data_IF_818203490937
#
_entry.id   IF_818203490937
#
_cell.length_a   1.000
_cell.length_b   1.000
_cell.length_c   1.000
_cell.angle_alpha   90.00
_cell.angle_beta   90.00
_cell.angle_gamma   90.00
#
_symmetry.space_group_name_H-M   'P 1'
#
loop_
_entity.id
_entity.type
_entity.pdbx_description
1 polymer ?
#
# COMPACT_ATOMS: atom_id res chain seq x y z
N UNK A 1 -49.43 -7.02 7.67
CA UNK A 1 -49.46 -8.40 8.64
C UNK A 1 -48.75 -9.26 8.33
N UNK A 2 -48.00 -9.76 9.04
CA UNK A 2 -47.04 -11.25 9.60
C UNK A 2 -45.71 -11.17 10.26
N UNK A 3 -45.69 -10.72 11.47
CA UNK A 3 -44.32 -10.80 11.51
C UNK A 3 -44.08 -12.43 12.18
N UNK A 4 -42.51 -12.51 12.13
CA UNK A 4 -41.87 -13.61 12.29
C UNK A 4 -40.93 -13.86 12.76
N UNK A 5 -39.82 -13.52 13.95
CA UNK A 5 -38.58 -13.89 14.19
C UNK A 5 -38.38 -15.41 14.43
N UNK A 6 -37.09 -15.57 13.88
CA UNK A 6 -36.25 -16.86 14.01
C UNK A 6 -34.92 -16.27 14.28
N UNK A 7 -34.78 -16.33 15.77
CA UNK A 7 -33.80 -16.38 16.85
C UNK A 7 -33.04 -17.78 16.50
N UNK A 8 -31.71 -17.84 16.33
CA UNK A 8 -30.74 -19.15 16.03
C UNK A 8 -29.38 -18.42 16.98
N UNK A 9 -29.40 -19.63 18.29
CA UNK A 9 -28.79 -19.47 19.23
C UNK A 9 -27.70 -20.26 18.22
N UNK A 10 -26.48 -19.97 18.45
CA UNK A 10 -25.27 -20.89 18.03
C UNK A 10 -24.13 -20.84 19.06
N UNK A 11 -23.71 -21.70 19.79
CA UNK A 11 -22.63 -21.84 21.20
C UNK A 11 -21.60 -21.77 20.41
N UNK A 12 -20.49 -21.06 21.59
CA UNK A 12 -19.36 -21.09 21.27
C UNK A 12 -18.51 -21.94 22.14
N UNK A 13 -17.75 -22.63 21.63
CA UNK A 13 -16.59 -23.58 21.71
C UNK A 13 -15.10 -23.30 22.02
N UNK A 14 -14.56 -22.79 22.89
CA UNK A 14 -13.22 -22.33 23.60
C UNK A 14 -12.64 -23.50 23.27
N UNK A 15 -11.32 -23.78 22.73
CA UNK A 15 -10.64 -24.86 23.02
C UNK A 15 -9.13 -23.96 22.83
N UNK A 16 -8.95 -24.09 24.04
CA UNK A 16 -7.24 -23.57 24.75
C UNK A 16 -6.62 -25.07 24.65
N UNK A 17 -5.17 -24.93 23.42
CA UNK A 17 -4.36 -25.65 23.45
C UNK A 17 -2.75 -24.85 23.99
N UNK A 18 -2.65 -24.96 25.48
CA UNK A 18 -1.23 -24.69 26.19
C UNK A 18 -0.08 -26.30 25.71
N UNK A 19 0.75 -25.76 24.96
CA UNK A 19 1.97 -26.37 24.61
C UNK A 19 2.98 -25.74 24.97
N UNK A 20 3.48 -26.27 26.55
CA UNK A 20 4.97 -25.85 26.74
C UNK A 20 5.89 -26.83 26.49
N UNK A 21 6.53 -26.39 26.11
CA UNK A 21 7.92 -27.21 25.08
C UNK A 21 9.29 -26.45 25.80
N UNK A 22 10.47 -26.73 27.42
CA UNK A 22 11.35 -26.49 27.59
C UNK A 22 12.22 -27.62 26.89
N UNK A 23 14.02 -27.52 26.39
CA UNK A 23 14.56 -27.82 25.89
C UNK A 23 15.79 -27.22 25.51
N UNK A 24 16.84 -26.98 26.73
CA UNK A 24 18.05 -27.19 27.66
C UNK A 24 18.95 -27.81 26.38
N UNK A 25 20.31 -26.83 26.35
CA UNK A 25 21.72 -26.61 26.40
C UNK A 25 22.32 -28.03 25.87
N UNK A 26 23.39 -27.24 24.90
CA UNK A 26 24.45 -28.12 24.99
C UNK A 26 25.74 -27.56 24.36
N UNK A 27 26.80 -27.38 25.26
CA UNK A 27 28.04 -26.60 24.95
C UNK A 27 28.75 -27.31 23.78
N UNK A 28 29.15 -26.91 22.86
CA UNK A 28 30.38 -27.55 22.30
C UNK A 28 31.62 -26.24 21.99
N UNK A 29 32.82 -25.60 22.58
CA UNK A 29 33.62 -25.40 22.21
C UNK A 29 34.34 -25.90 20.70
N UNK A 30 34.70 -24.29 19.68
CA UNK A 30 35.93 -25.21 19.31
C UNK A 30 36.24 -24.02 18.27
N UNK A 31 37.81 -23.25 18.38
CA UNK A 31 38.54 -22.42 17.45
C UNK A 31 38.03 -21.86 16.01
N UNK A 32 38.12 -21.76 15.60
CA UNK A 32 39.23 -20.63 14.51
C UNK A 32 38.57 -19.58 13.64
N UNK A 33 39.39 -18.54 14.04
CA UNK A 33 38.98 -16.98 13.68
C UNK A 33 39.83 -17.46 11.92
N UNK A 34 38.84 -16.81 10.99
CA UNK A 34 39.83 -16.62 9.57
C UNK A 34 38.85 -14.97 9.30
N UNK A 35 40.01 -14.41 9.01
CA UNK A 35 39.38 -12.73 8.94
C UNK A 35 37.94 -12.55 7.72
N UNK A 36 37.42 -11.64 8.37
CA UNK A 36 36.43 -11.69 7.26
C UNK A 36 36.82 -10.34 6.22
N UNK A 37 36.18 -10.43 5.10
CA UNK A 37 36.59 -9.48 4.18
C UNK A 37 35.73 -8.83 4.53
N UNK A 38 36.54 -7.02 3.94
CA UNK A 38 35.95 -5.86 4.56
C UNK A 38 35.07 -5.30 3.21
N UNK A 39 33.62 -5.28 3.41
CA UNK A 39 32.98 -4.67 2.68
C UNK A 39 33.62 -3.13 1.94
N UNK A 40 34.19 -3.78 0.70
CA UNK A 40 34.24 -2.49 -0.16
C UNK A 40 33.02 -1.48 -0.05
N UNK A 41 32.76 -0.44 0.10
CA UNK A 41 32.16 0.82 -0.29
C UNK A 41 32.16 1.12 -1.60
N UNK A 42 31.28 0.86 -2.58
CA UNK A 42 31.13 1.31 -3.03
C UNK A 42 30.74 2.54 -3.61
N UNK A 43 31.27 4.06 -3.77
CA UNK A 43 30.34 5.26 -4.11
C UNK A 43 28.89 5.08 -4.63
N UNK A 44 28.22 5.65 -4.10
CA UNK A 44 26.56 6.06 -4.37
C UNK A 44 27.04 6.81 -5.55
N UNK A 45 27.28 6.66 -6.69
CA UNK A 45 27.03 8.12 -7.65
C UNK A 45 25.72 8.92 -7.38
N UNK A 46 26.30 10.11 -6.87
CA UNK A 46 24.92 11.28 -6.28
C UNK A 46 24.43 11.93 -7.67
N UNK A 47 23.73 11.10 -8.34
CA UNK A 47 22.48 11.86 -9.54
C UNK A 47 21.39 12.85 -8.77
N UNK A 48 21.59 13.95 -8.39
CA UNK A 48 21.19 14.80 -8.13
C UNK A 48 19.53 14.99 -8.87
N UNK A 49 18.39 13.84 -8.77
CA UNK A 49 17.16 14.46 -8.68
C UNK A 49 16.52 14.16 -7.11
N UNK A 50 15.74 15.36 -6.82
CA UNK A 50 15.11 15.63 -5.19
C UNK A 50 14.74 14.38 -4.74
N UNK A 51 14.67 13.99 -3.63
CA UNK A 51 14.72 12.88 -2.35
C UNK A 51 13.45 11.97 -2.59
N UNK A 52 13.70 11.28 -3.38
CA UNK A 52 12.58 10.29 -4.33
C UNK A 52 12.09 9.14 -2.65
N UNK A 53 11.27 9.28 -2.20
CA UNK A 53 10.72 8.66 -1.04
C UNK A 53 10.84 7.31 -1.32
N UNK A 54 10.91 6.37 -2.55
CA UNK A 54 10.73 5.32 -3.17
C UNK A 54 11.32 4.25 -2.30
N UNK A 55 12.69 4.14 -1.43
CA UNK A 55 13.54 3.13 -1.05
C UNK A 55 13.31 3.79 0.38
N UNK A 56 13.17 5.27 0.80
CA UNK A 56 13.23 5.51 2.64
C UNK A 56 12.76 6.57 2.47
N UNK A 57 12.42 7.42 3.94
CA UNK A 57 12.39 8.58 4.46
C UNK A 57 10.49 8.63 4.08
N UNK A 58 10.29 9.85 5.04
CA UNK A 58 8.66 9.98 5.20
C UNK A 58 7.38 9.70 3.92
N UNK A 59 6.46 9.22 3.78
CA UNK A 59 5.35 9.46 2.97
C UNK A 59 5.28 10.38 2.84
N UNK A 60 5.42 10.88 1.49
CA UNK A 60 4.53 12.26 1.30
C UNK A 60 3.33 12.42 1.18
N UNK A 61 2.51 13.47 1.84
CA UNK A 61 1.01 13.75 1.87
C UNK A 61 -0.09 13.71 0.38
N UNK A 62 -0.44 12.22 -0.11
CA UNK A 62 -1.34 12.35 -1.00
C UNK A 62 -2.27 13.25 -1.20
N UNK A 63 -2.55 14.07 -0.49
CA UNK A 63 -3.37 15.36 -0.59
C UNK A 63 -3.01 16.63 -1.64
N UNK A 64 -1.56 16.54 -1.25
CA UNK A 64 -0.44 17.92 -1.85
C UNK A 64 0.25 17.28 -3.36
N UNK A 65 0.10 16.01 -3.52
CA UNK A 65 0.93 15.25 -4.60
C UNK A 65 -0.25 15.37 -5.98
N UNK A 66 -1.37 15.82 -5.74
CA UNK A 66 -2.69 15.71 -7.05
C UNK A 66 -3.38 17.33 -6.58
N UNK A 67 -2.44 18.39 -7.54
CA UNK A 67 -3.74 19.58 -7.46
C UNK A 67 -5.19 18.95 -7.65
N UNK A 68 -6.35 19.68 -7.09
CA UNK A 68 -7.85 20.02 -7.46
C UNK A 68 -7.92 19.45 -8.64
N UNK A 69 -7.16 20.64 -9.98
CA UNK A 69 -7.42 20.51 -11.36
C UNK A 69 -6.80 19.31 -11.89
N UNK A 70 -5.74 18.39 -11.55
CA UNK A 70 -5.74 16.99 -11.91
C UNK A 70 -6.04 16.46 -11.62
N UNK A 71 -6.63 16.30 -10.32
CA UNK A 71 -7.88 15.44 -9.82
C UNK A 71 -8.96 15.72 -10.71
N UNK A 72 -9.23 16.61 -10.81
CA UNK A 72 -10.29 16.95 -12.23
C UNK A 72 -10.01 16.25 -13.70
N UNK A 73 -9.39 16.65 -14.06
CA UNK A 73 -8.60 16.26 -15.33
C UNK A 73 -8.22 14.89 -14.97
N UNK A 74 -8.04 14.16 -14.56
CA UNK A 74 -7.59 12.46 -14.27
C UNK A 74 -9.13 11.90 -14.07
N UNK A 75 -10.36 12.28 -13.55
CA UNK A 75 -11.28 11.58 -13.03
C UNK A 75 -12.49 11.96 -14.05
N UNK A 76 -12.28 13.24 -14.37
CA UNK A 76 -13.55 13.87 -15.01
C UNK A 76 -14.23 14.69 -14.34
N UNK A 77 -14.49 15.04 -12.86
CA UNK A 77 -15.28 15.23 -11.99
C UNK A 77 -14.77 16.43 -11.11
N UNK A 78 -16.13 17.42 -10.57
CA UNK A 78 -15.61 18.28 -9.80
C UNK A 78 -15.29 17.62 -8.63
N UNK A 79 -14.82 18.44 -7.95
CA UNK A 79 -14.33 17.78 -6.03
C UNK A 79 -15.41 18.78 -5.49
N UNK A 80 -16.39 17.73 -4.43
CA UNK A 80 -17.09 18.29 -3.32
C UNK A 80 -16.37 18.46 -1.99
N UNK A 81 -15.49 17.51 -1.68
CA UNK A 81 -14.87 17.72 -0.34
C UNK A 81 -13.55 16.65 -0.90
N UNK A 82 -12.62 16.87 0.03
CA UNK A 82 -11.71 16.35 0.73
C UNK A 82 -11.07 15.80 2.31
N UNK A 83 -11.10 14.80 2.23
CA UNK A 83 -10.85 14.43 3.51
C UNK A 83 -9.35 13.75 3.91
N UNK A 84 -8.65 13.60 4.59
CA UNK A 84 -7.35 13.17 4.98
C UNK A 84 -6.85 12.50 5.49
N UNK A 85 -6.10 11.75 5.82
CA UNK A 85 -5.42 11.01 7.59
C UNK A 85 -4.66 10.59 7.30
N UNK A 86 -3.23 10.44 8.46
CA UNK A 86 -1.89 9.98 8.54
C UNK A 86 -1.50 11.33 8.13
N UNK A 87 -1.75 12.48 8.84
CA UNK A 87 -1.48 14.14 8.77
C UNK A 87 0.06 13.77 9.25
N UNK A 88 0.39 13.32 10.51
CA UNK A 88 1.67 13.69 11.06
C UNK A 88 2.99 12.84 10.43
N UNK A 89 3.93 13.70 10.44
CA UNK A 89 5.42 13.07 10.24
C UNK A 89 6.02 11.93 10.71
N UNK A 90 6.38 11.34 9.50
CA UNK A 90 7.00 9.78 10.05
C UNK A 90 5.62 8.35 10.37
N UNK A 91 4.41 9.08 9.80
CA UNK A 91 3.20 8.22 9.75
C UNK A 91 3.77 7.23 8.23
N UNK A 92 3.24 5.80 8.59
CA UNK A 92 4.02 4.94 8.06
C UNK A 92 2.69 4.44 6.83
N UNK A 93 1.37 5.32 7.33
CA UNK A 93 0.50 5.36 6.11
C UNK A 93 0.07 6.36 6.07
N UNK A 94 -0.17 7.27 4.93
CA UNK A 94 -1.03 8.39 4.61
C UNK A 94 -2.36 7.89 3.62
N UNK A 95 -3.15 9.01 3.82
CA UNK A 95 -4.52 8.88 2.78
C UNK A 95 -4.77 10.21 2.41
N UNK A 96 -5.54 10.42 1.19
CA UNK A 96 -6.31 11.26 1.12
C UNK A 96 -7.79 10.88 0.16
N UNK A 97 -8.69 11.61 0.07
CA UNK A 97 -9.95 11.35 -0.44
C UNK A 97 -10.53 12.31 -1.20
N UNK A 98 -11.08 12.49 -2.04
CA UNK A 98 -11.30 13.49 -3.03
C UNK A 98 -13.16 13.15 -3.24
N UNK A 99 -14.17 13.21 -2.72
CA UNK A 99 -15.53 13.30 -2.98
C UNK A 99 -15.80 13.83 -4.23
N UNK A 100 -16.77 13.01 -5.05
CA UNK A 100 -17.17 13.57 -6.33
C UNK A 100 -18.16 13.52 -6.46
N UNK A 101 -19.42 14.40 -7.42
CA UNK A 101 -20.41 13.97 -7.36
C UNK A 101 -20.75 12.53 -7.95
N UNK A 102 -21.41 11.96 -7.65
CA UNK A 102 -21.97 10.34 -8.29
C UNK A 102 -20.29 9.50 -8.74
N UNK A 103 -19.50 9.70 -7.53
CA UNK A 103 -18.06 9.03 -7.47
C UNK A 103 -16.88 9.78 -6.24
N UNK A 104 -16.15 8.69 -6.80
CA UNK A 104 -14.62 9.58 -5.48
C UNK A 104 -13.42 8.95 -6.20
N UNK A 105 -12.17 9.62 -5.63
CA UNK A 105 -10.72 8.78 -6.17
C UNK A 105 -10.12 8.95 -4.32
N UNK A 106 -9.82 7.88 -4.35
CA UNK A 106 -8.69 7.81 -2.94
C UNK A 106 -7.77 7.04 -3.49
N UNK A 107 -6.22 7.67 -2.66
CA UNK A 107 -5.42 7.48 -2.67
C UNK A 107 -4.69 6.82 -1.23
N UNK A 108 -4.30 5.77 -1.26
CA UNK A 108 -3.43 5.63 -0.13
C UNK A 108 -2.19 5.36 -0.38
N UNK A 109 -0.76 5.74 0.50
CA UNK A 109 0.38 5.65 0.53
C UNK A 109 0.55 4.89 1.81
N UNK A 110 1.76 3.94 1.37
CA UNK A 110 2.37 3.19 2.85
C UNK A 110 3.61 2.82 2.70
N UNK A 111 4.29 2.32 3.00
CA UNK A 111 5.38 1.61 3.51
C UNK A 111 5.34 0.43 3.36
N UNK A 112 6.04 -1.17 2.60
CA UNK A 112 5.52 -1.96 2.35
C UNK A 112 7.47 -2.69 2.27
N UNK A 113 7.47 -3.92 2.26
CA UNK A 113 8.24 -4.80 1.53
C UNK A 113 7.55 -5.55 0.51
N UNK A 114 8.12 -5.99 -0.51
CA UNK A 114 7.83 -6.56 -1.55
C UNK A 114 7.01 -8.06 -0.98
N UNK A 115 7.74 -9.20 0.14
CA UNK A 115 6.65 -9.75 0.78
C UNK A 115 5.58 -9.49 0.58
N UNK A 116 5.20 -8.42 1.84
CA UNK A 116 3.94 -8.32 2.34
C UNK A 116 2.86 -7.52 1.20
N UNK A 117 3.37 -6.64 0.50
CA UNK A 117 3.03 -7.16 -0.62
C UNK A 117 2.36 -7.73 -1.37
N UNK A 118 2.93 -8.45 -1.67
CA UNK A 118 3.20 -10.25 -2.29
C UNK A 118 1.61 -10.72 -1.37
N UNK A 119 1.88 -10.88 -0.50
CA UNK A 119 0.93 -11.34 0.00
C UNK A 119 -0.28 -10.81 0.05
N UNK A 120 -0.15 -9.22 0.40
CA UNK A 120 -1.86 -8.70 0.34
C UNK A 120 -2.71 -8.47 -1.12
N UNK A 121 -1.99 -8.97 -2.10
CA UNK A 121 -2.44 -9.17 -3.30
C UNK A 121 -2.57 -10.37 -3.64
N UNK A 122 -2.20 -11.46 -2.76
CA UNK A 122 -2.81 -12.89 -2.96
C UNK A 122 -3.72 -13.34 -3.85
N UNK A 123 -4.82 -12.62 -4.19
CA UNK A 123 -5.99 -12.92 -4.54
C UNK A 123 -6.06 -12.26 -5.97
N UNK A 124 -5.17 -10.86 -6.32
CA UNK A 124 -5.38 -9.70 -7.04
C UNK A 124 -4.72 -10.13 -8.28
N UNK A 125 -5.29 -9.53 -9.97
CA UNK A 125 -5.51 -9.88 -10.88
C UNK A 125 -4.20 -9.12 -11.91
N UNK A 126 -3.00 -9.37 -11.96
CA UNK A 126 -1.73 -8.68 -12.49
C UNK A 126 -2.41 -7.27 -13.47
N UNK A 127 -1.94 -6.44 -13.58
CA UNK A 127 -1.68 -4.91 -14.26
C UNK A 127 -0.49 -4.74 -14.85
N UNK A 128 -0.51 -4.68 -16.07
CA UNK A 128 0.76 -4.40 -16.81
C UNK A 128 0.89 -2.98 -16.97
N UNK A 129 2.07 -2.26 -17.11
CA UNK A 129 2.37 -1.14 -17.14
C UNK A 129 2.26 -0.04 -16.42
N UNK A 130 1.88 -0.62 -15.02
CA UNK A 130 1.99 0.85 -14.41
C UNK A 130 2.96 0.49 -12.88
N UNK A 131 4.21 0.94 -12.71
CA UNK A 131 4.96 0.72 -11.06
C UNK A 131 6.07 -0.51 -11.86
N UNK A 132 6.53 -0.90 -10.85
CA UNK A 132 7.26 -2.42 -10.59
C UNK A 132 6.39 -3.83 -10.80
N UNK A 133 5.20 -3.54 -10.15
CA UNK A 133 4.31 -4.10 -9.88
C UNK A 133 3.15 -3.66 -9.92
N UNK A 134 1.99 -4.20 -10.40
CA UNK A 134 0.84 -4.14 -10.25
C UNK A 134 -0.37 -5.17 -10.06
N UNK A 135 -1.30 -4.69 -9.66
CA UNK A 135 -2.45 -5.52 -9.34
C UNK A 135 -3.72 -4.88 -8.88
N UNK A 136 -5.04 -5.28 -9.80
CA UNK A 136 -6.01 -4.83 -9.65
C UNK A 136 -7.41 -6.08 -8.35
N UNK A 137 -7.77 -5.56 -7.48
CA UNK A 137 -8.53 -6.20 -6.44
C UNK A 137 -9.40 -5.39 -6.17
N UNK A 138 -11.05 -5.73 -6.30
CA UNK A 138 -12.22 -4.97 -5.47
C UNK A 138 -12.55 -3.76 -5.84
N UNK A 139 -11.96 -3.04 -7.46
CA UNK A 139 -12.03 -1.82 -7.71
C UNK A 139 -10.67 -0.96 -7.52
N UNK A 140 -9.71 -1.75 -6.80
CA UNK A 140 -8.01 -0.85 -6.38
C UNK A 140 -7.65 -1.12 -7.61
N UNK A 141 -6.48 -0.27 -7.32
CA UNK A 141 -5.45 -0.88 -7.60
C UNK A 141 -4.14 -0.34 -7.02
N UNK A 142 -3.24 -1.82 -6.75
CA UNK A 142 -2.37 -1.50 -5.93
C UNK A 142 -1.01 -1.31 -6.70
N UNK A 143 -0.08 -0.58 -6.62
CA UNK A 143 1.46 -0.73 -7.35
C UNK A 143 1.84 -0.69 -6.27
N UNK A 144 3.53 -1.72 -6.47
CA UNK A 144 4.85 -1.58 -5.85
C UNK A 144 5.60 -0.61 -6.72
N UNK A 145 5.87 0.79 -5.68
CA UNK A 145 7.48 1.72 -6.53
C UNK A 145 8.49 1.51 -4.82
N UNK A 146 9.34 0.74 -5.25
CA UNK A 146 10.33 0.15 -4.58
C UNK A 146 10.12 -0.06 -2.90
N UNK A 147 9.76 0.62 -1.46
CA UNK A 147 9.28 0.60 -0.91
C UNK A 147 8.03 0.53 -0.22
N UNK A 148 7.29 1.42 -1.41
CA UNK A 148 6.23 1.79 -1.42
C UNK A 148 4.82 1.28 -2.12
N UNK A 149 3.60 1.05 -1.10
CA UNK A 149 2.63 0.33 -1.85
C UNK A 149 1.74 1.90 -2.25
N UNK A 150 1.45 2.08 -3.47
CA UNK A 150 0.50 3.07 -3.75
C UNK A 150 -1.06 2.37 -3.99
N UNK A 151 -1.63 2.49 -2.81
CA UNK A 151 -3.35 1.92 -3.61
C UNK A 151 -4.48 3.14 -4.10
N UNK A 152 -4.35 3.03 -5.44
CA UNK A 152 -5.74 3.77 -6.09
C UNK A 152 -7.05 3.36 -6.20
N UNK A 153 -8.15 3.89 -5.79
CA UNK A 153 -9.64 3.48 -5.82
C UNK A 153 -10.26 4.82 -6.56
N UNK A 154 -10.54 4.44 -7.51
CA UNK A 154 -11.44 5.45 -8.31
C UNK A 154 -12.75 5.02 -8.39
N UNK A 155 -13.71 5.57 -8.42
CA UNK A 155 -14.96 5.21 -8.44
C UNK A 155 -16.01 6.28 -9.13
N UNK A 156 -17.12 5.53 -10.23
CA UNK A 156 -17.80 6.35 -10.80
C UNK A 156 -18.59 6.09 -12.00
N UNK A 157 -17.28 5.28 -12.80
CA UNK A 157 -17.50 4.89 -13.65
C UNK A 157 -17.77 2.98 -13.84
N UNK A 158 -17.68 3.11 -15.32
CA UNK A 158 -17.62 1.28 -14.68
C UNK A 158 -16.40 0.57 -14.74
N UNK A 159 -15.81 -0.12 -14.05
CA UNK A 159 -14.59 -0.93 -13.48
C UNK A 159 -13.49 -0.18 -14.06
N UNK A 160 -13.80 -1.36 -15.48
CA UNK A 160 -12.73 -1.05 -16.84
C UNK A 160 -12.05 0.25 -16.52
N UNK A 161 -13.53 1.65 -16.96
CA UNK A 161 -12.94 2.94 -16.91
C UNK A 161 -12.47 3.44 -15.53
N UNK A 162 -13.26 2.65 -14.57
CA UNK A 162 -12.19 2.85 -13.37
C UNK A 162 -10.83 3.13 -13.02
N UNK A 163 -10.48 1.65 -13.57
CA UNK A 163 -9.23 0.85 -13.66
C UNK A 163 -8.20 1.54 -14.43
N UNK A 164 -8.63 1.91 -15.86
CA UNK A 164 -7.79 2.88 -16.84
C UNK A 164 -7.80 4.15 -16.01
N UNK A 165 -8.97 4.83 -15.14
CA UNK A 165 -8.37 6.11 -14.78
C UNK A 165 -7.10 5.81 -13.34
N UNK A 166 -7.15 4.96 -12.87
CA UNK A 166 -6.48 4.62 -11.80
C UNK A 166 -5.19 4.01 -11.90
N UNK A 167 -5.10 4.03 -13.40
CA UNK A 167 -3.76 3.87 -13.37
C UNK A 167 -2.94 4.71 -14.12
N UNK A 168 -3.68 5.80 -14.77
CA UNK A 168 -3.47 6.85 -15.39
C UNK A 168 -2.78 7.75 -13.74
N UNK A 169 -4.02 7.95 -12.86
CA UNK A 169 -3.42 8.44 -11.60
C UNK A 169 -2.07 7.89 -11.05
N UNK A 170 -2.11 6.65 -11.04
CA UNK A 170 -0.80 6.03 -10.63
C UNK A 170 0.43 5.97 -11.30
N UNK A 171 0.50 6.40 -12.43
CA UNK A 171 1.69 6.69 -13.32
C UNK A 171 1.66 8.22 -13.12
N UNK A 172 1.36 9.66 -12.77
CA UNK A 172 0.97 10.91 -12.31
C UNK A 172 1.71 10.56 -10.75
N UNK A 173 1.53 9.90 -9.83
CA UNK A 173 1.76 9.74 -8.76
C UNK A 173 3.12 9.29 -8.70
N UNK A 174 3.27 8.37 -9.01
CA UNK A 174 4.88 7.45 -9.24
C UNK A 174 5.70 8.74 -9.30
N UNK A 175 6.37 9.71 -9.96
CA UNK A 175 7.38 10.33 -10.57
C UNK A 175 7.29 11.56 -9.46
N UNK A 176 6.55 11.87 -8.61
CA UNK A 176 6.37 13.03 -7.13
C UNK A 176 6.37 12.18 -6.31
N UNK A 177 6.72 10.87 -5.82
CA UNK A 177 7.10 9.91 -4.74
C UNK A 177 8.53 9.74 -5.11
#
# INVERSE_FOLDING_TARGET
MNRRPLAALVAVAASLVVLSGCGALSDAAGSAAAPAPTPTSSPASDSGLGDSVKDSGDIPDPCTLLSKSEVKDLTGREISQIDEDGVKDGDSTRYCQWQQPSGQLAVFLSRTTEADFQTSIAEAEPVDGVGENAFALGGHLFVLYGTVSIDVYNRGDSDEENLAKAKKIAKVLIPKI
#
